data_IF_657821517602
#
_entry.id   IF_657821517602
#
_cell.length_a   1.000
_cell.length_b   1.000
_cell.length_c   1.000
_cell.angle_alpha   90.00
_cell.angle_beta   90.00
_cell.angle_gamma   90.00
#
_symmetry.space_group_name_H-M   'P 1'
#
loop_
_entity.id
_entity.type
_entity.pdbx_description
1 polymer ?
#
# COMPACT_ATOMS: atom_id res chain seq x y z
N UNK A 1 12.20 -2.07 54.34
CA UNK A 1 12.54 -0.54 53.46
C UNK A 1 13.61 -0.54 52.18
N UNK A 2 13.58 -1.58 51.58
CA UNK A 2 13.81 -1.40 49.85
C UNK A 2 15.73 -1.18 50.02
N UNK A 3 15.80 -1.92 49.51
CA UNK A 3 17.18 -2.50 49.05
C UNK A 3 17.64 -1.92 47.43
N UNK A 4 17.57 -1.19 46.82
CA UNK A 4 18.07 -1.29 45.44
C UNK A 4 19.12 -1.53 44.80
N UNK A 5 19.05 -3.09 44.77
CA UNK A 5 20.36 -3.81 43.48
C UNK A 5 20.41 -3.32 42.33
N UNK A 6 21.29 -1.90 42.26
CA UNK A 6 21.73 -2.02 40.74
C UNK A 6 22.53 -2.73 39.76
N UNK A 7 21.78 -3.18 39.12
CA UNK A 7 22.39 -4.32 37.98
C UNK A 7 23.74 -3.90 37.55
N UNK A 8 24.88 -4.10 37.75
CA UNK A 8 25.90 -4.31 36.89
C UNK A 8 26.03 -4.98 35.23
N UNK A 9 24.72 -4.29 34.47
CA UNK A 9 24.76 -4.83 32.93
C UNK A 9 26.09 -4.26 32.48
N UNK A 10 27.38 -5.22 31.90
CA UNK A 10 27.97 -4.98 31.15
C UNK A 10 27.81 -4.94 29.54
N UNK A 11 26.74 -3.38 29.20
CA UNK A 11 26.72 -3.53 27.58
C UNK A 11 28.30 -2.80 26.84
N UNK A 12 28.78 -4.44 26.54
CA UNK A 12 29.90 -4.41 25.74
C UNK A 12 28.89 -4.12 24.01
N UNK A 13 29.62 -2.64 23.72
CA UNK A 13 28.65 -2.19 22.83
C UNK A 13 29.40 -1.41 22.21
N UNK A 14 30.80 -1.48 21.34
CA UNK A 14 30.62 -0.58 19.91
C UNK A 14 31.53 0.83 20.27
N UNK A 15 32.73 1.43 20.28
CA UNK A 15 33.15 2.19 20.03
C UNK A 15 32.93 3.24 19.21
N UNK A 16 31.76 3.99 19.64
CA UNK A 16 31.12 5.44 18.81
C UNK A 16 32.29 6.50 19.23
N UNK A 17 33.21 6.08 18.32
CA UNK A 17 33.70 8.04 18.60
C UNK A 17 32.72 9.05 17.81
N UNK A 18 31.97 9.69 18.05
CA UNK A 18 31.76 11.14 17.16
C UNK A 18 31.35 12.43 19.15
N UNK A 19 33.05 13.08 18.50
CA UNK A 19 32.95 14.63 18.46
C UNK A 19 31.80 15.38 18.38
N UNK A 20 31.56 15.71 19.35
CA UNK A 20 29.95 16.63 19.08
C UNK A 20 30.08 17.78 20.43
N UNK A 21 31.23 18.55 20.91
CA UNK A 21 31.51 19.38 21.52
C UNK A 21 30.81 20.56 20.56
N UNK A 22 30.32 21.24 21.06
CA UNK A 22 29.65 22.66 20.53
C UNK A 22 30.57 22.91 19.05
N UNK A 23 30.12 22.48 18.39
CA UNK A 23 30.30 22.93 16.63
C UNK A 23 29.15 23.32 16.16
N UNK A 24 29.59 24.33 14.82
CA UNK A 24 27.89 24.40 14.44
C UNK A 24 26.90 24.36 13.85
N UNK A 25 25.79 24.53 14.23
CA UNK A 25 25.09 24.06 13.50
C UNK A 25 24.63 23.29 12.32
N UNK A 26 25.60 23.34 11.61
CA UNK A 26 26.20 23.11 10.29
C UNK A 26 26.59 21.33 10.21
N UNK A 27 27.33 21.13 11.40
CA UNK A 27 27.93 19.97 11.62
C UNK A 27 26.81 18.87 12.33
N UNK A 28 25.97 19.45 13.07
CA UNK A 28 24.70 18.43 13.33
C UNK A 28 23.68 18.10 12.34
N UNK A 29 23.29 19.20 11.69
CA UNK A 29 22.42 19.02 10.17
C UNK A 29 23.23 18.12 9.46
N UNK A 30 24.97 17.72 9.19
CA UNK A 30 25.20 16.90 8.12
C UNK A 30 25.25 15.27 8.80
N UNK A 31 25.46 15.58 10.39
CA UNK A 31 24.87 13.87 10.86
C UNK A 31 23.77 13.78 10.53
N UNK A 32 22.79 14.00 11.00
CA UNK A 32 21.24 14.39 10.86
C UNK A 32 21.11 13.66 9.33
N UNK A 33 21.60 14.17 8.36
CA UNK A 33 21.54 13.91 6.95
C UNK A 33 22.46 12.40 6.91
N UNK A 34 23.65 12.26 7.22
CA UNK A 34 24.02 10.87 7.20
C UNK A 34 23.20 9.62 7.67
N UNK A 35 22.32 10.00 9.14
CA UNK A 35 21.74 8.92 9.47
C UNK A 35 20.33 8.82 8.61
N UNK A 36 19.98 9.59 8.34
CA UNK A 36 18.61 9.14 7.79
C UNK A 36 18.73 8.73 6.64
N UNK A 37 19.67 8.86 5.58
CA UNK A 37 20.32 8.64 4.19
C UNK A 37 20.51 6.94 4.53
N UNK A 38 20.97 6.84 5.60
CA UNK A 38 20.86 5.07 6.35
C UNK A 38 20.18 4.33 6.59
N UNK A 39 18.98 4.86 7.48
CA UNK A 39 17.82 4.25 7.93
C UNK A 39 16.45 4.69 7.09
N UNK A 40 16.58 5.67 5.92
CA UNK A 40 15.56 5.57 5.39
C UNK A 40 15.29 4.69 4.27
N UNK A 41 16.89 4.34 3.70
CA UNK A 41 17.00 3.66 2.69
C UNK A 41 16.42 1.93 3.41
N UNK A 42 16.86 1.48 3.73
CA UNK A 42 16.11 0.30 4.88
C UNK A 42 14.72 0.88 5.48
N UNK A 43 14.02 1.73 5.65
CA UNK A 43 12.89 1.68 6.14
C UNK A 43 11.89 1.35 4.55
N UNK A 44 12.23 2.03 3.89
CA UNK A 44 11.83 1.81 2.44
C UNK A 44 11.91 0.61 1.94
N UNK A 45 12.35 -0.30 1.74
CA UNK A 45 12.38 -1.26 1.14
C UNK A 45 12.32 -2.09 2.00
N UNK A 46 11.85 -2.13 3.35
CA UNK A 46 10.96 -2.95 4.25
C UNK A 46 9.52 -2.47 3.85
N UNK A 47 9.00 -1.20 3.91
CA UNK A 47 7.71 -0.69 3.43
C UNK A 47 7.08 -1.29 1.97
N UNK A 48 8.19 -1.25 1.20
CA UNK A 48 7.79 -1.36 -0.39
C UNK A 48 7.62 -2.94 -0.29
N UNK A 49 8.52 -3.49 0.24
CA UNK A 49 8.59 -5.26 0.39
C UNK A 49 7.21 -6.02 0.88
N UNK A 50 6.71 -4.64 1.81
CA UNK A 50 5.59 -5.54 2.82
C UNK A 50 4.59 -5.01 2.00
N UNK A 51 4.06 -4.03 1.50
CA UNK A 51 3.33 -3.34 0.42
C UNK A 51 2.87 -4.04 -0.38
N UNK A 52 4.10 -4.45 -1.26
CA UNK A 52 3.75 -5.71 -2.63
C UNK A 52 3.36 -6.79 -2.22
N UNK A 53 3.86 -7.59 -1.19
CA UNK A 53 3.32 -8.71 -0.88
C UNK A 53 1.74 -8.75 -0.42
N UNK A 54 2.08 -7.93 0.68
CA UNK A 54 -0.26 -7.73 0.60
C UNK A 54 -0.66 -7.48 -0.53
N UNK A 55 -0.55 -6.60 -1.53
CA UNK A 55 -1.09 -6.69 -2.66
C UNK A 55 -1.15 -7.84 -3.42
N UNK A 56 0.27 -8.01 -3.81
CA UNK A 56 -0.17 -9.22 -4.73
C UNK A 56 -0.81 -10.54 -4.03
N UNK A 57 -0.93 -10.87 -2.69
CA UNK A 57 -1.56 -12.32 -1.73
C UNK A 57 -3.30 -11.65 -2.28
N UNK A 58 -3.53 -10.36 -1.69
CA UNK A 58 -4.96 -9.93 -2.04
C UNK A 58 -5.55 -9.52 -3.19
N UNK A 59 -4.55 -9.03 -4.37
CA UNK A 59 -4.56 -9.08 -5.59
C UNK A 59 -4.74 -10.38 -6.41
N UNK A 60 -5.01 -11.34 -5.61
CA UNK A 60 -4.82 -12.79 -6.09
C UNK A 60 -6.22 -13.19 -6.04
N UNK A 61 -6.44 -12.91 -4.42
CA UNK A 61 -7.87 -13.57 -3.91
C UNK A 61 -8.54 -12.50 -4.75
N UNK A 62 -8.72 -11.15 -4.80
CA UNK A 62 -9.37 -10.14 -5.51
C UNK A 62 -9.68 -10.33 -6.82
N UNK A 63 -9.11 -11.10 -8.24
CA UNK A 63 -8.53 -11.99 -9.28
C UNK A 63 -9.88 -12.89 -9.58
N UNK A 64 -9.76 -14.07 -8.27
CA UNK A 64 -10.96 -14.53 -8.24
C UNK A 64 -12.22 -14.18 -7.33
N UNK A 65 -12.48 -13.38 -7.03
CA UNK A 65 -13.50 -12.69 -6.65
C UNK A 65 -14.11 -11.51 -7.75
N UNK A 66 -13.06 -10.97 -8.34
CA UNK A 66 -13.64 -10.09 -9.32
C UNK A 66 -14.10 -10.81 -11.10
N UNK A 67 -14.19 -11.75 -11.22
CA UNK A 67 -13.57 -12.72 -12.42
C UNK A 67 -15.19 -13.40 -12.53
N UNK A 68 -15.85 -14.10 -10.94
CA UNK A 68 -16.91 -13.81 -10.98
C UNK A 68 -17.94 -13.82 -10.72
N UNK A 69 -17.66 -12.30 -9.94
CA UNK A 69 -18.76 -11.14 -9.95
C UNK A 69 -19.09 -10.31 -11.18
N UNK A 70 -17.62 -10.33 -12.34
CA UNK A 70 -17.97 -9.47 -13.28
C UNK A 70 -18.76 -10.71 -14.12
N UNK A 71 -18.25 -12.04 -14.21
CA UNK A 71 -19.32 -12.63 -15.18
C UNK A 71 -20.94 -12.47 -14.91
N UNK A 72 -21.00 -12.52 -13.45
CA UNK A 72 -22.64 -12.92 -12.79
C UNK A 72 -23.32 -11.31 -13.43
N UNK A 73 -22.31 -10.17 -13.26
CA UNK A 73 -23.08 -9.11 -13.64
C UNK A 73 -23.35 -9.16 -15.35
N UNK A 74 -22.53 -9.32 -15.72
CA UNK A 74 -22.24 -9.16 -17.41
C UNK A 74 -23.47 -10.28 -17.98
N UNK A 75 -23.62 -11.19 -17.06
CA UNK A 75 -24.60 -12.61 -17.58
C UNK A 75 -26.52 -11.49 -17.81
N UNK A 76 -25.95 -10.81 -16.26
CA UNK A 76 -27.48 -10.11 -15.80
C UNK A 76 -27.69 -9.00 -16.84
N UNK A 77 -26.66 -7.90 -16.93
CA UNK A 77 -26.82 -6.77 -18.81
C UNK A 77 -27.68 -7.87 -19.32
N UNK A 78 -26.65 -8.77 -20.02
CA UNK A 78 -26.98 -9.22 -21.40
C UNK A 78 -28.35 -10.40 -21.07
N UNK A 79 -28.98 -10.52 -19.67
CA UNK A 79 -30.45 -11.25 -20.22
C UNK A 79 -31.68 -9.66 -19.64
N UNK A 80 -30.80 -8.68 -18.99
CA UNK A 80 -32.03 -7.58 -18.82
C UNK A 80 -32.12 -6.67 -20.50
N UNK A 81 -31.02 -7.02 -21.09
CA UNK A 81 -30.59 -6.12 -22.54
C UNK A 81 -31.74 -7.29 -23.80
N UNK A 82 -31.75 -8.89 -23.34
CA UNK A 82 -32.32 -9.00 -24.10
C UNK A 82 -34.03 -8.97 -23.83
N UNK A 83 -34.40 -8.84 -22.42
CA UNK A 83 -35.87 -8.87 -22.36
C UNK A 83 -36.31 -7.00 -23.00
N UNK A 84 -35.38 -6.53 -22.50
CA UNK A 84 -36.17 -5.22 -23.22
C UNK A 84 -36.72 -4.51 -24.71
N UNK A 85 -35.53 -5.90 -25.01
CA UNK A 85 -35.18 -5.49 -26.58
C UNK A 85 -36.89 -6.69 -27.41
N UNK A 86 -37.00 -7.49 -26.19
CA UNK A 86 -38.54 -8.29 -26.23
C UNK A 86 -39.87 -7.21 -26.28
N UNK A 87 -39.60 -6.69 -25.34
CA UNK A 87 -40.70 -5.56 -25.04
C UNK A 87 -40.60 -4.96 -25.88
N UNK A 88 -40.30 -4.18 -26.51
CA UNK A 88 -39.98 -3.16 -27.58
C UNK A 88 -40.47 -3.65 -28.89
N UNK A 89 -39.88 -5.12 -29.36
CA UNK A 89 -40.43 -5.87 -30.64
C UNK A 89 -41.91 -5.69 -30.58
N UNK A 90 -42.89 -6.44 -29.34
CA UNK A 90 -44.28 -6.41 -29.58
C UNK A 90 -44.67 -5.34 -29.09
N UNK A 91 -44.39 -3.76 -29.85
CA UNK A 91 -45.45 -2.95 -28.99
C UNK A 91 -45.31 -2.15 -31.07
N UNK A 92 -44.38 -2.29 -31.45
CA UNK A 92 -44.41 -2.07 -32.97
C UNK A 92 -45.03 -3.02 -33.63
N UNK A 93 -45.60 -4.47 -33.62
CA UNK A 93 -46.10 -5.44 -34.62
C UNK A 93 -47.76 -5.33 -34.46
N UNK A 94 -48.24 -3.99 -34.33
CA UNK A 94 -49.81 -4.01 -34.06
C UNK A 94 -50.21 -2.19 -34.74
N UNK A 95 -49.76 -2.66 -36.21
CA UNK A 95 -50.42 -1.64 -36.65
C UNK A 95 -49.92 -2.04 -38.18
N UNK A 96 -51.32 -3.33 -39.00
CA UNK A 96 -51.81 -3.07 -40.26
C UNK A 96 -52.30 -4.86 -40.35
N UNK A 97 -53.53 -4.88 -40.11
CA UNK A 97 -54.43 -5.35 -40.86
C UNK A 97 -55.96 -4.97 -40.65
N UNK A 98 -56.73 -4.88 -41.50
CA UNK A 98 -58.21 -4.54 -40.73
C UNK A 98 -58.67 -4.64 -42.66
N UNK A 99 -59.40 -5.43 -43.10
CA UNK A 99 -60.46 -5.54 -44.13
C UNK A 99 -60.99 -6.79 -43.51
N UNK A 100 -62.69 -6.64 -43.26
CA UNK A 100 -63.62 -7.16 -43.35
C UNK A 100 -63.41 -8.94 -42.95
N UNK A 101 -64.63 -8.83 -42.03
CA UNK A 101 -66.05 -9.20 -41.75
C UNK A 101 -66.29 -9.56 -40.27
N UNK A 102 -67.79 -9.74 -40.35
CA UNK A 102 -68.56 -9.63 -39.15
C UNK A 102 -68.65 -11.18 -39.16
N UNK A 103 -68.81 -11.69 -37.77
CA UNK A 103 -70.08 -12.23 -37.30
C UNK A 103 -69.79 -12.58 -35.25
N UNK A 104 -71.07 -11.86 -34.34
CA UNK A 104 -70.21 -12.54 -33.08
C UNK A 104 -70.56 -13.68 -32.48
N UNK A 105 -70.02 -13.36 -31.26
CA UNK A 105 -70.52 -13.89 -30.01
C UNK A 105 -69.50 -14.16 -28.50
N UNK A 106 -70.03 -13.52 -27.62
CA UNK A 106 -69.42 -13.69 -26.30
C UNK A 106 -68.26 -13.00 -26.39
N UNK A 107 -68.03 -11.30 -25.56
CA UNK A 107 -66.94 -10.86 -25.23
C UNK A 107 -67.05 -11.81 -23.55
N UNK A 108 -66.00 -12.40 -22.86
CA UNK A 108 -65.24 -12.84 -22.23
C UNK A 108 -64.46 -11.29 -21.39
N UNK A 109 -65.43 -10.94 -20.45
CA UNK A 109 -64.45 -9.60 -20.01
C UNK A 109 -62.94 -10.11 -18.89
N UNK A 110 -62.09 -9.92 -19.37
CA UNK A 110 -60.35 -9.78 -18.67
C UNK A 110 -60.37 -8.49 -18.79
N UNK A 111 -60.46 -8.14 -17.64
CA UNK A 111 -60.85 -6.36 -17.01
C UNK A 111 -58.82 -6.39 -17.54
N UNK A 112 -58.43 -5.96 -18.78
CA UNK A 112 -57.29 -4.24 -19.28
C UNK A 112 -58.05 -3.46 -18.01
N UNK A 113 -57.07 -3.14 -16.62
CA UNK A 113 -57.01 -2.23 -16.07
C UNK A 113 -56.13 -1.12 -16.52
N UNK A 114 -56.29 -0.80 -17.75
CA UNK A 114 -55.58 0.40 -17.84
C UNK A 114 -55.05 1.06 -16.39
N UNK A 115 -54.01 1.26 -15.48
CA UNK A 115 -54.35 1.89 -14.44
C UNK A 115 -52.78 3.09 -14.66
N UNK A 116 -53.42 4.31 -14.65
CA UNK A 116 -52.44 5.84 -15.19
C UNK A 116 -51.79 5.34 -13.36
N UNK A 117 -50.79 5.08 -13.46
CA UNK A 117 -50.25 4.73 -11.85
C UNK A 117 -48.84 5.70 -12.10
N UNK A 118 -48.51 6.60 -11.04
CA UNK A 118 -47.02 7.40 -10.75
C UNK A 118 -45.97 6.06 -10.64
N UNK A 119 -45.16 5.94 -11.29
CA UNK A 119 -44.00 5.31 -11.58
C UNK A 119 -43.28 5.25 -10.28
N UNK A 120 -43.78 4.29 -9.24
CA UNK A 120 -43.48 3.40 -8.06
C UNK A 120 -42.68 2.41 -8.46
N UNK A 121 -40.77 2.68 -9.44
CA UNK A 121 -40.27 1.88 -10.17
C UNK A 121 -39.73 1.25 -8.87
N UNK A 122 -40.01 -0.61 -8.87
CA UNK A 122 -39.82 -1.25 -7.77
C UNK A 122 -38.16 -0.77 -7.48
N UNK A 123 -37.86 -0.42 -6.14
CA UNK A 123 -36.50 -0.31 -5.52
C UNK A 123 -35.94 -1.83 -5.44
N UNK A 124 -36.06 -2.75 -5.92
CA UNK A 124 -35.32 -3.97 -5.69
C UNK A 124 -35.04 -4.28 -7.44
N UNK A 125 -35.56 -3.65 -7.77
CA UNK A 125 -35.51 -3.99 -10.02
C UNK A 125 -34.22 -3.55 -9.98
N UNK A 126 -33.02 -4.26 -10.83
CA UNK A 126 -31.68 -3.89 -11.16
C UNK A 126 -31.77 -3.07 -12.33
N UNK A 127 -31.01 -1.94 -12.60
CA UNK A 127 -31.08 -1.57 -13.80
C UNK A 127 -29.68 -2.00 -14.38
N UNK A 128 -30.07 -1.84 -15.93
CA UNK A 128 -28.79 -1.72 -16.54
C UNK A 128 -27.63 -0.49 -16.57
N UNK A 129 -28.25 0.73 -15.89
CA UNK A 129 -27.29 1.75 -15.59
C UNK A 129 -26.45 1.78 -14.55
N UNK A 130 -26.89 0.77 -13.32
CA UNK A 130 -26.57 0.73 -12.04
C UNK A 130 -25.69 -0.57 -12.17
N UNK A 131 -25.91 -1.65 -12.87
CA UNK A 131 -24.72 -2.63 -13.25
C UNK A 131 -24.12 -2.40 -13.95
N UNK A 132 -23.85 -1.51 -14.53
CA UNK A 132 -22.86 -1.19 -15.54
C UNK A 132 -21.78 -0.13 -14.73
N UNK A 133 -22.43 0.91 -13.73
CA UNK A 133 -21.61 1.55 -12.68
C UNK A 133 -21.01 0.28 -11.81
N UNK A 134 -21.72 -0.42 -11.21
CA UNK A 134 -20.78 -1.44 -10.56
C UNK A 134 -19.88 -2.22 -10.90
N UNK A 135 -20.01 -2.39 -12.30
CA UNK A 135 -18.92 -3.13 -13.14
C UNK A 135 -18.09 -2.40 -13.12
N UNK A 136 -17.80 -0.77 -13.43
CA UNK A 136 -16.90 0.01 -13.77
C UNK A 136 -15.92 0.08 -12.11
N UNK A 137 -16.76 0.17 -11.04
CA UNK A 137 -15.93 0.49 -9.98
C UNK A 137 -15.55 -1.19 -9.40
N UNK A 138 -15.68 -2.17 -9.98
CA UNK A 138 -14.86 -3.38 -9.78
C UNK A 138 -13.50 -3.22 -10.36
N UNK A 139 -13.68 -3.22 -11.74
CA UNK A 139 -12.94 -3.10 -13.13
C UNK A 139 -11.53 -1.88 -12.12
N UNK A 140 -12.22 -0.45 -12.49
CA UNK A 140 -11.25 0.50 -11.67
C UNK A 140 -10.48 -0.26 -10.43
N UNK A 141 -10.80 -0.57 -9.65
CA UNK A 141 -10.08 -1.25 -8.47
C UNK A 141 -9.15 -2.40 -8.84
N UNK A 142 -9.75 -3.20 -9.75
CA UNK A 142 -8.93 -4.24 -10.32
C UNK A 142 -7.51 -4.07 -10.85
N UNK A 143 -8.11 -3.12 -11.55
CA UNK A 143 -6.54 -2.24 -12.36
C UNK A 143 -5.71 -1.44 -11.46
N UNK A 144 -6.08 -1.36 -10.67
CA UNK A 144 -5.37 0.12 -9.47
C UNK A 144 -4.57 -0.96 -8.63
N UNK A 145 -5.46 -2.46 -8.34
CA UNK A 145 -4.58 -3.54 -6.99
C UNK A 145 -3.59 -4.05 -8.41
N UNK A 146 -3.74 -3.94 -9.15
CA UNK A 146 -2.12 -4.61 -9.64
C UNK A 146 -1.50 -3.82 -10.43
N UNK A 147 -1.82 -2.43 -10.98
CA UNK A 147 -0.84 -1.23 -11.19
C UNK A 147 -0.17 -0.91 -10.20
N UNK A 148 -0.60 -0.86 -8.81
CA UNK A 148 -0.16 -0.71 -7.51
C UNK A 148 1.25 -2.05 -7.12
N UNK A 149 0.88 -3.16 -7.39
CA UNK A 149 1.55 -3.80 -7.26
C UNK A 149 2.64 -4.17 -8.15
N UNK A 150 2.67 -4.16 -8.81
CA UNK A 150 3.22 -3.80 -10.40
C UNK A 150 4.90 -2.48 -10.15
N UNK A 151 4.06 -1.39 -10.07
CA UNK A 151 4.91 -0.45 -9.39
C UNK A 151 5.51 -0.46 -8.37
N UNK A 152 5.25 -1.09 -7.39
CA UNK A 152 5.71 -1.79 -6.06
C UNK A 152 6.89 -2.24 -5.93
N UNK A 153 6.94 -3.36 -6.54
CA UNK A 153 7.66 -4.65 -7.62
C UNK A 153 8.83 -4.03 -8.24
N UNK A 154 8.85 -3.27 -9.44
CA UNK A 154 9.69 -2.14 -9.93
C UNK A 154 10.19 -1.57 -9.27
N UNK A 155 9.49 -0.42 -8.38
CA UNK A 155 10.64 0.03 -7.33
C UNK A 155 11.21 -0.41 -6.63
N UNK A 156 10.78 -1.56 -6.17
CA UNK A 156 12.01 -2.47 -5.04
C UNK A 156 13.00 -2.78 -5.58
N UNK A 157 12.71 -3.47 -6.82
CA UNK A 157 13.81 -3.84 -8.02
C UNK A 157 14.80 -3.27 -8.17
N UNK A 158 14.15 -2.02 -8.09
CA UNK A 158 15.42 -0.33 -8.72
C UNK A 158 16.06 -0.32 -7.50
N UNK A 159 15.33 -0.29 -6.02
CA UNK A 159 15.76 0.29 -4.85
C UNK A 159 17.16 -0.79 -4.15
N UNK A 160 17.07 -1.97 -4.23
CA UNK A 160 17.34 -3.13 -3.46
C UNK A 160 18.55 -2.52 -4.34
N UNK A 161 19.33 -2.88 -5.36
CA UNK A 161 20.61 -2.94 -5.91
C UNK A 161 21.30 -1.51 -5.28
N UNK A 162 20.57 -0.55 -5.69
CA UNK A 162 20.83 0.99 -5.30
C UNK A 162 21.47 1.21 -3.85
N UNK A 163 20.71 0.71 -3.07
CA UNK A 163 20.47 0.73 -1.13
C UNK A 163 21.17 -0.40 -1.13
N UNK A 164 21.97 -1.92 -1.58
CA UNK A 164 23.38 -2.51 -1.18
C UNK A 164 24.49 -1.91 -2.16
N UNK A 165 24.46 -1.29 -3.34
CA UNK A 165 26.00 -0.63 -3.46
C UNK A 165 26.62 0.26 -2.29
N UNK A 166 25.41 1.56 -1.97
CA UNK A 166 25.90 2.39 -1.15
C UNK A 166 26.32 2.03 0.01
N UNK A 167 25.56 1.29 0.48
CA UNK A 167 25.76 0.62 1.61
C UNK A 167 27.41 -0.19 2.43
N UNK A 168 27.36 -1.20 1.11
CA UNK A 168 28.79 -2.01 1.06
C UNK A 168 29.64 -1.09 0.43
N UNK A 169 29.39 -0.27 -0.25
CA UNK A 169 30.63 0.74 -0.57
C UNK A 169 30.54 2.24 0.06
N UNK A 170 31.10 2.57 1.25
CA UNK A 170 30.94 4.15 1.35
C UNK A 170 31.24 5.05 0.23
N UNK A 171 30.14 5.61 -0.55
CA UNK A 171 31.06 6.50 -1.66
C UNK A 171 31.99 7.52 -1.37
N UNK A 172 33.18 7.39 -1.30
CA UNK A 172 34.06 8.30 -1.27
C UNK A 172 33.66 9.20 -2.32
N UNK A 173 33.08 9.13 -3.53
CA UNK A 173 32.01 9.93 -4.79
C UNK A 173 30.85 10.70 -4.27
N UNK A 174 31.64 12.15 -4.54
CA UNK A 174 29.89 13.00 -4.29
C UNK A 174 28.87 13.02 -5.21
N UNK A 175 29.05 12.29 -6.22
CA UNK A 175 28.81 12.43 -7.34
C UNK A 175 27.25 11.31 -6.92
N UNK A 176 27.99 10.07 -6.61
CA UNK A 176 27.09 8.19 -6.11
C UNK A 176 26.13 9.49 -4.70
N UNK A 177 26.74 9.62 -3.87
CA UNK A 177 25.78 10.27 -2.53
C UNK A 177 24.62 11.15 -3.24
N UNK A 178 24.83 12.24 -4.57
CA UNK A 178 23.35 12.71 -5.00
C UNK A 178 23.20 11.63 -5.47
N UNK A 179 23.22 11.02 -6.38
CA UNK A 179 22.04 9.85 -7.29
C UNK A 179 21.14 9.31 -6.22
N UNK A 180 22.26 8.76 -5.15
CA UNK A 180 21.22 7.98 -4.24
C UNK A 180 20.28 8.57 -3.53
N UNK A 181 20.59 9.72 -2.86
CA UNK A 181 19.32 10.90 -2.12
C UNK A 181 18.26 11.03 -3.19
N UNK A 182 18.53 11.56 -4.70
CA UNK A 182 17.72 11.37 -5.22
C UNK A 182 16.66 10.55 -5.63
N UNK A 183 17.17 9.20 -6.00
CA UNK A 183 16.70 7.78 -5.91
C UNK A 183 15.38 7.92 -4.60
N UNK A 184 16.55 8.09 -3.65
CA UNK A 184 15.43 7.86 -2.52
C UNK A 184 14.15 8.62 -1.75
N UNK A 185 14.34 10.24 -2.89
CA UNK A 185 13.20 11.42 -2.65
C UNK A 185 12.59 10.80 -3.78
N UNK A 186 12.64 9.88 -5.06
CA UNK A 186 11.65 9.86 -5.81
C UNK A 186 10.77 8.63 -5.85
N UNK A 187 11.31 7.61 -4.68
CA UNK A 187 10.65 6.56 -4.06
C UNK A 187 10.16 7.24 -2.80
N UNK A 188 10.32 8.33 -2.42
CA UNK A 188 9.06 9.11 -1.32
C UNK A 188 8.10 9.24 -2.12
N UNK A 189 8.56 10.41 -3.33
CA UNK A 189 7.17 11.25 -3.64
C UNK A 189 6.14 9.70 -4.35
N UNK A 190 7.17 8.65 -4.68
CA UNK A 190 5.99 7.57 -5.12
C UNK A 190 5.44 6.84 -4.05
N UNK A 191 5.78 6.55 -2.58
CA UNK A 191 4.85 6.51 -1.97
C UNK A 191 3.89 7.65 -1.71
N UNK A 192 4.05 8.65 -1.65
CA UNK A 192 3.11 9.93 -1.58
C UNK A 192 1.80 9.88 -2.75
N UNK A 193 2.58 9.20 -3.93
CA UNK A 193 1.29 9.23 -5.15
C UNK A 193 0.32 7.62 -4.61
N UNK A 194 0.98 6.76 -4.43
CA UNK A 194 0.61 5.62 -4.01
C UNK A 194 -0.55 5.73 -2.60
N UNK A 195 -0.28 6.74 -1.56
CA UNK A 195 -1.14 6.80 -0.57
C UNK A 195 -2.41 7.62 -1.51
N UNK A 196 -2.12 8.58 -2.18
CA UNK A 196 -3.64 9.28 -2.95
C UNK A 196 -4.34 7.89 -3.89
N UNK A 197 -3.84 7.19 -4.70
CA UNK A 197 -4.25 5.97 -5.19
C UNK A 197 -5.31 5.03 -4.23
N UNK A 198 -4.37 4.74 -2.98
CA UNK A 198 -4.82 3.76 -1.89
C UNK A 198 -6.25 4.77 -1.37
N UNK A 199 -6.17 5.96 -1.29
CA UNK A 199 -7.33 6.58 -0.40
C UNK A 199 -8.61 6.66 -1.52
N UNK A 200 -8.28 7.19 -2.80
CA UNK A 200 -8.82 7.70 -3.58
C UNK A 200 -10.12 6.95 -4.48
N UNK A 201 -9.30 5.74 -4.84
CA UNK A 201 -10.08 4.87 -6.03
C UNK A 201 -10.67 3.45 -5.10
N UNK A 202 -9.41 2.93 -3.78
CA UNK A 202 -9.14 1.68 -4.01
C UNK A 202 -10.54 1.78 -2.24
N UNK A 203 -9.60 2.93 -1.04
CA UNK A 203 -10.69 2.81 0.13
C UNK A 203 -12.52 2.75 -0.30
N UNK A 204 -12.50 3.96 -0.98
CA UNK A 204 -13.81 4.43 -1.77
C UNK A 204 -14.45 3.29 -2.02
N UNK A 205 -13.46 1.99 -3.01
CA UNK A 205 -14.39 1.34 -3.38
C UNK A 205 -14.45 -0.08 -2.72
N UNK A 206 -13.59 -0.27 -1.97
CA UNK A 206 -13.41 -1.27 -0.98
C UNK A 206 -14.38 -1.08 0.35
N UNK A 207 -14.57 0.35 1.18
CA UNK A 207 -16.21 0.07 1.70
C UNK A 207 -17.45 0.05 0.95
N UNK A 208 -17.46 0.49 -0.39
CA UNK A 208 -18.65 -0.11 -1.60
C UNK A 208 -19.25 -1.04 -1.67
N UNK A 209 -18.11 -2.45 -1.39
CA UNK A 209 -17.76 -3.62 -1.95
C UNK A 209 -19.06 -4.60 -1.20
N UNK A 210 -19.09 -4.52 0.12
CA UNK A 210 -20.00 -5.42 1.03
C UNK A 210 -21.34 -4.71 0.56
N UNK A 211 -22.20 -3.62 -0.04
CA UNK A 211 -23.42 -3.04 -0.52
C UNK A 211 -23.63 -3.60 -1.58
N UNK A 212 -22.63 -3.18 -2.69
CA UNK A 212 -22.98 -4.36 -4.03
C UNK A 212 -22.82 -5.20 -4.33
N UNK A 213 -22.38 -6.27 -2.64
CA UNK A 213 -23.19 -7.47 -3.20
C UNK A 213 -24.02 -7.66 -2.56
N UNK A 214 -24.31 -7.10 -1.46
CA UNK A 214 -25.74 -7.43 -1.06
C UNK A 214 -26.77 -6.67 -1.74
N UNK A 215 -26.60 -5.90 -2.34
CA UNK A 215 -27.45 -4.95 -3.88
C UNK A 215 -27.79 -6.49 -5.00
N UNK A 216 -26.44 -7.24 -5.16
CA UNK A 216 -26.33 -7.92 -6.51
C UNK A 216 -27.18 -9.01 -5.73
N UNK A 217 -26.66 -9.99 -4.32
CA UNK A 217 -27.32 -11.31 -4.52
C UNK A 217 -28.20 -11.24 -3.26
N UNK A 218 -28.83 -10.13 -2.64
CA UNK A 218 -29.94 -10.27 -1.34
C UNK A 218 -30.94 -9.26 -1.77
N UNK A 219 -30.84 -8.01 -2.43
CA UNK A 219 -31.83 -7.28 -2.57
C UNK A 219 -32.23 -7.66 -3.87
N UNK A 220 -31.64 -7.37 -4.85
CA UNK A 220 -31.51 -7.12 -5.92
C UNK A 220 -32.43 -8.31 -6.96
N UNK A 221 -33.11 -7.96 -8.11
CA UNK A 221 -33.92 -8.67 -9.07
C UNK A 221 -33.86 -8.41 -10.48
N UNK A 222 -33.74 -9.12 -11.51
CA UNK A 222 -34.16 -10.68 -11.42
C UNK A 222 -33.07 -11.22 -10.88
N UNK A 223 -32.88 -12.36 -10.55
CA UNK A 223 -31.81 -13.28 -10.11
C UNK A 223 -31.89 -14.29 -10.76
N UNK A 224 -31.15 -15.00 -11.89
CA UNK A 224 -30.97 -16.38 -12.53
C UNK A 224 -30.24 -16.96 -11.85
N UNK A 225 -31.30 -18.40 -11.66
CA UNK A 225 -30.64 -19.60 -10.89
C UNK A 225 -29.83 -20.00 -11.64
N UNK A 226 -29.59 -20.17 -13.21
CA UNK A 226 -28.70 -20.94 -13.38
C UNK A 226 -26.86 -19.96 -13.28
N UNK A 227 -27.45 -18.64 -13.44
CA UNK A 227 -26.10 -17.65 -12.99
C UNK A 227 -26.29 -17.47 -11.42
N UNK A 228 -26.83 -18.06 -10.82
CA UNK A 228 -26.32 -18.31 -9.34
C UNK A 228 -25.74 -19.63 -8.58
N UNK A 229 -26.07 -20.84 -9.70
CA UNK A 229 -25.90 -22.19 -9.39
C UNK A 229 -24.43 -22.37 -9.59
N UNK A 230 -23.79 -21.48 -10.88
CA UNK A 230 -22.44 -21.27 -11.26
C UNK A 230 -21.48 -20.88 -10.25
N UNK A 231 -22.43 -19.47 -9.80
CA UNK A 231 -21.64 -18.94 -8.68
C UNK A 231 -21.35 -20.02 -7.42
N UNK A 232 -22.40 -20.56 -7.24
CA UNK A 232 -22.66 -21.99 -6.07
C UNK A 232 -21.22 -22.51 -5.95
N UNK A 233 -21.33 -23.16 -7.49
CA UNK A 233 -20.10 -24.49 -7.66
C UNK A 233 -18.97 -24.02 -7.56
N UNK A 234 -18.33 -22.46 -7.94
CA UNK A 234 -17.05 -21.81 -8.24
C UNK A 234 -16.53 -21.58 -6.65
N UNK A 235 -17.25 -20.99 -5.83
CA UNK A 235 -17.13 -20.98 -4.11
C UNK A 235 -17.39 -21.78 -3.14
N UNK A 236 -17.71 -23.15 -4.00
CA UNK A 236 -18.32 -24.29 -3.00
C UNK A 236 -19.45 -23.62 -2.29
N UNK A 237 -20.44 -22.83 -2.33
CA UNK A 237 -21.32 -22.13 -0.90
C UNK A 237 -22.41 -22.57 -1.59
N UNK A 238 -23.56 -21.93 -0.60
CA UNK A 238 -25.16 -22.16 -1.16
C UNK A 238 -25.58 -20.39 -0.56
N UNK A 239 -26.24 -20.38 -1.77
CA UNK A 239 -27.47 -18.91 -1.39
C UNK A 239 -28.55 -19.31 -0.72
N UNK A 240 -29.10 -20.52 -1.07
CA UNK A 240 -30.25 -21.09 -0.23
C UNK A 240 -29.47 -22.11 1.19
N UNK A 241 -29.49 -21.57 2.12
CA UNK A 241 -29.02 -22.14 3.44
C UNK A 241 -29.79 -22.00 4.44
N UNK A 242 -29.34 -23.04 5.19
CA UNK A 242 -30.41 -23.60 6.34
C UNK A 242 -29.61 -22.94 7.90
N UNK A 243 -29.89 -22.43 8.59
CA UNK A 243 -29.06 -22.09 9.66
C UNK A 243 -28.29 -22.69 10.82
N UNK A 244 -29.19 -23.64 11.06
CA UNK A 244 -29.04 -24.71 11.60
C UNK A 244 -27.48 -25.75 10.90
N UNK A 245 -27.59 -25.86 10.02
CA UNK A 245 -26.87 -26.97 8.59
C UNK A 245 -25.24 -25.71 8.87
N UNK A 246 -25.56 -24.51 8.81
CA UNK A 246 -24.55 -23.46 9.11
C UNK A 246 -23.48 -23.42 10.51
N UNK A 247 -24.58 -23.61 11.49
CA UNK A 247 -24.28 -23.99 12.92
C UNK A 247 -23.70 -25.08 12.80
N UNK A 248 -23.82 -25.79 12.18
CA UNK A 248 -23.04 -27.55 12.66
C UNK A 248 -21.42 -27.71 11.37
N UNK A 249 -21.22 -26.51 10.96
CA UNK A 249 -20.47 -26.51 9.87
C UNK A 249 -20.75 -27.84 8.40
N UNK A 250 -21.88 -27.73 8.14
CA UNK A 250 -21.88 -28.60 7.76
C UNK A 250 -22.88 -28.19 5.94
N UNK A 251 -22.67 -26.47 6.45
CA UNK A 251 -22.60 -25.98 4.64
C UNK A 251 -22.31 -24.67 5.34
N UNK A 252 -21.76 -23.90 4.05
CA UNK A 252 -21.49 -22.56 4.11
C UNK A 252 -21.82 -21.42 2.86
N UNK A 253 -21.96 -20.26 3.61
CA UNK A 253 -23.14 -19.14 3.19
C UNK A 253 -22.07 -18.92 1.78
N UNK A 254 -22.57 -18.37 0.96
CA UNK A 254 -21.85 -17.54 -0.05
C UNK A 254 -21.56 -16.27 -0.06
N UNK A 255 -22.67 -15.40 0.37
CA UNK A 255 -22.33 -13.76 0.26
C UNK A 255 -21.39 -13.60 1.24
N UNK A 256 -21.01 -14.05 3.00
CA UNK A 256 -19.46 -13.89 3.15
C UNK A 256 -18.28 -14.48 2.88
N UNK A 257 -18.34 -15.18 1.94
CA UNK A 257 -16.93 -15.73 1.19
C UNK A 257 -17.21 -15.10 0.08
N UNK A 258 -17.69 -14.64 -0.95
CA UNK A 258 -18.11 -13.40 -1.75
C UNK A 258 -17.48 -11.85 -1.38
N UNK A 259 -17.94 -11.58 0.05
CA UNK A 259 -17.56 -10.09 0.71
C UNK A 259 -16.20 -10.58 1.07
N UNK A 260 -16.15 -11.72 1.35
CA UNK A 260 -14.45 -11.82 1.53
C UNK A 260 -13.26 -11.86 0.47
N UNK A 261 -13.84 -12.31 -0.57
CA UNK A 261 -12.80 -12.37 -2.00
C UNK A 261 -12.95 -10.88 -2.95
N UNK A 262 -13.50 -10.21 -2.20
CA UNK A 262 -13.52 -9.06 -2.67
C UNK A 262 -12.43 -8.14 -1.91
N UNK A 263 -11.63 -6.80 -2.07
CA UNK A 263 -10.59 -6.55 -1.42
C UNK A 263 -11.40 -5.67 -0.38
N UNK A 264 -10.76 -6.17 1.11
CA UNK A 264 -11.83 -6.08 2.03
C UNK A 264 -10.97 -4.28 2.43
N UNK A 265 -12.07 -3.23 3.13
CA UNK A 265 -11.51 -2.21 3.61
C UNK A 265 -10.23 -2.25 4.54
N UNK A 266 -10.24 -3.20 5.82
CA UNK A 266 -8.99 -3.30 6.50
C UNK A 266 -8.27 -3.29 5.84
N UNK A 267 -7.94 -3.76 5.07
CA UNK A 267 -6.80 -3.99 3.84
C UNK A 267 -6.15 -2.68 3.04
N UNK A 268 -6.91 -2.33 2.85
CA UNK A 268 -6.61 -0.70 2.95
C UNK A 268 -6.03 -0.18 3.71
N UNK A 269 -6.57 -0.02 5.02
CA UNK A 269 -6.27 0.78 6.02
C UNK A 269 -5.05 0.34 6.41
N UNK A 270 -4.89 -1.04 6.59
CA UNK A 270 -3.55 -1.30 6.77
C UNK A 270 -2.41 -0.82 6.02
N UNK A 271 -2.54 -0.99 4.50
CA UNK A 271 -1.38 -0.50 3.50
C UNK A 271 -1.56 0.98 3.74
N UNK A 272 -2.53 2.14 3.82
CA UNK A 272 -1.86 3.47 4.41
C UNK A 272 -1.55 3.69 5.50
N UNK A 273 -1.67 2.84 6.75
CA UNK A 273 -0.84 2.53 7.75
C UNK A 273 0.73 2.66 7.51
N UNK A 274 1.20 2.08 7.11
CA UNK A 274 2.48 0.79 5.84
C UNK A 274 3.07 2.10 5.47
N UNK A 275 2.26 3.16 4.73
CA UNK A 275 2.97 4.21 3.79
C UNK A 275 3.08 5.08 4.53
N UNK A 276 2.24 5.61 5.93
CA UNK A 276 2.56 6.41 6.57
C UNK A 276 3.99 6.23 7.29
N UNK A 277 4.56 5.33 7.39
CA UNK A 277 5.48 4.67 8.27
C UNK A 277 7.04 5.66 7.85
N UNK A 278 7.12 5.68 6.61
CA UNK A 278 8.61 6.56 5.98
C UNK A 278 8.41 8.33 6.60
N UNK A 279 7.18 8.16 6.22
CA UNK A 279 6.28 10.19 6.46
C UNK A 279 6.79 9.98 8.09
N UNK A 280 6.36 9.28 8.85
CA UNK A 280 6.64 9.52 10.28
C UNK A 280 7.76 9.51 10.80
N UNK A 281 9.12 8.49 10.16
CA UNK A 281 10.25 8.25 10.52
C UNK A 281 10.90 10.08 10.33
N UNK A 282 10.90 10.40 9.33
CA UNK A 282 11.08 11.86 8.95
C UNK A 282 10.70 12.70 9.14
N UNK A 283 9.28 12.99 9.90
CA UNK A 283 8.72 14.04 10.52
C UNK A 283 9.26 14.04 11.92
N UNK A 284 9.62 12.41 12.86
CA UNK A 284 10.40 12.38 14.25
C UNK A 284 12.09 12.63 13.88
N UNK A 285 12.55 12.66 13.08
CA UNK A 285 13.67 12.55 12.98
C UNK A 285 14.08 14.23 12.63
N UNK A 286 13.35 15.26 11.94
CA UNK A 286 13.18 16.15 11.64
C UNK A 286 12.52 17.04 13.07
N UNK A 287 11.96 16.68 13.70
CA UNK A 287 10.84 16.99 15.06
C UNK A 287 12.18 16.57 15.88
N UNK A 288 12.88 15.43 15.89
CA UNK A 288 13.85 14.99 16.98
C UNK A 288 15.37 16.15 16.63
N UNK A 289 15.62 16.53 15.47
CA UNK A 289 16.74 17.38 15.17
C UNK A 289 16.32 18.82 15.31
N UNK A 290 15.17 19.14 15.48
CA UNK A 290 14.60 20.81 15.54
C UNK A 290 14.75 21.03 16.88
N UNK A 291 13.70 20.41 17.71
CA UNK A 291 12.98 20.72 18.97
C UNK A 291 13.38 20.02 19.95
N UNK A 292 13.47 18.37 19.93
CA UNK A 292 13.67 17.56 21.51
C UNK A 292 14.69 17.61 21.82
N UNK A 293 15.69 17.70 21.03
CA UNK A 293 17.58 17.96 21.44
C UNK A 293 17.30 18.66 22.25
N UNK A 294 17.04 19.91 22.60
CA UNK A 294 17.30 20.62 23.22
C UNK A 294 16.54 21.25 24.70
N UNK A 295 15.36 20.50 24.68
CA UNK A 295 14.55 20.43 25.68
C UNK A 295 15.81 19.97 27.17
N UNK A 296 15.46 20.67 27.99
CA UNK A 296 16.61 20.57 29.39
C UNK A 296 16.92 19.08 29.68
N UNK A 297 15.65 18.03 30.02
CA UNK A 297 15.69 16.63 30.16
C UNK A 297 16.50 16.01 29.62
N UNK A 298 16.29 16.45 28.10
CA UNK A 298 17.19 15.21 27.05
C UNK A 298 18.54 15.59 27.02
N UNK A 299 18.99 17.18 27.37
CA UNK A 299 20.47 17.73 27.37
C UNK A 299 20.96 17.35 28.39
N UNK A 300 20.09 16.89 29.58
CA UNK A 300 20.77 17.01 31.12
C UNK A 300 21.17 15.73 31.12
N UNK A 301 20.51 14.57 30.45
CA UNK A 301 20.65 13.11 29.85
C UNK A 301 21.98 13.12 29.59
N UNK A 302 21.69 13.66 28.05
CA UNK A 302 23.20 13.63 27.60
C UNK A 302 24.06 14.15 28.03
N UNK A 303 24.20 14.95 28.63
CA UNK A 303 25.36 15.31 29.60
C UNK A 303 26.25 14.49 30.06
N UNK A 304 25.19 13.88 31.32
CA UNK A 304 25.90 12.87 32.08
C UNK A 304 26.60 11.85 31.10
N UNK A 305 25.63 11.28 30.39
CA UNK A 305 26.41 9.89 29.44
C UNK A 305 27.76 10.30 28.58
N UNK A 306 27.93 11.80 28.17
CA UNK A 306 29.12 11.84 27.71
C UNK A 306 30.45 12.26 28.87
N UNK A 307 29.90 12.70 29.94
CA UNK A 307 30.79 12.92 31.32
C UNK A 307 30.89 11.60 31.65
N UNK A 308 29.97 10.64 31.91
CA UNK A 308 30.55 9.02 32.20
C UNK A 308 31.50 8.81 30.98
N UNK A 309 31.54 8.60 29.87
CA UNK A 309 32.14 7.97 28.41
C UNK A 309 33.87 9.12 28.36
N UNK A 310 33.82 9.81 29.03
CA UNK A 310 34.76 10.88 28.90
C UNK A 310 35.67 10.37 30.69
N UNK A 311 35.19 9.44 31.60
CA UNK A 311 36.07 9.04 33.03
C UNK A 311 35.90 7.61 32.57
N UNK A 312 36.05 7.16 31.69
CA UNK A 312 36.03 5.92 31.21
C UNK A 312 38.00 5.62 31.21
N UNK A 313 37.93 4.96 31.52
CA UNK A 313 39.91 5.01 31.90
C UNK A 313 39.88 4.46 30.18
N UNK A 314 40.57 4.79 29.51
CA UNK A 314 41.04 4.51 27.57
C UNK A 314 41.93 3.30 27.85
N UNK A 315 41.19 2.04 27.52
CA UNK A 315 42.21 0.81 27.40
C UNK A 315 43.42 0.46 26.83
N UNK A 316 44.34 0.20 27.38
CA UNK A 316 45.89 0.46 26.64
C UNK A 316 45.72 0.36 24.79
N UNK A 317 44.69 -0.41 24.01
CA UNK A 317 44.44 -0.56 23.08
C UNK A 317 43.83 0.91 22.10
N UNK A 318 43.01 1.50 23.01
CA UNK A 318 42.29 2.58 22.70
C UNK A 318 43.62 3.69 22.58
N UNK A 319 44.55 3.64 23.40
CA UNK A 319 45.97 4.47 23.41
C UNK A 319 46.82 4.62 22.43
N UNK A 320 46.96 3.43 22.01
CA UNK A 320 47.90 2.26 20.68
C UNK A 320 46.99 3.38 19.30
N UNK A 321 46.10 2.87 19.49
CA UNK A 321 45.43 2.99 18.32
C UNK A 321 45.30 4.62 17.85
N UNK A 322 45.46 5.55 18.92
CA UNK A 322 45.37 6.82 19.06
C UNK A 322 47.09 7.30 18.79
N UNK A 323 47.69 6.87 18.96
CA UNK A 323 49.50 7.20 18.90
C UNK A 323 50.00 6.42 17.68
N UNK A 324 49.06 5.50 17.04
CA UNK A 324 49.47 4.95 15.40
C UNK A 324 48.76 5.48 14.66
N UNK A 325 47.96 6.26 14.80
CA UNK A 325 46.62 6.40 13.64
C UNK A 325 46.88 8.11 13.43
N UNK A 326 48.14 8.30 14.81
CA UNK A 326 48.62 10.40 14.59
C UNK A 326 49.79 10.00 13.79
N UNK A 327 50.70 8.51 14.03
CA UNK A 327 51.61 8.86 13.28
C UNK A 327 51.90 8.69 11.65
N UNK A 328 50.94 7.50 11.39
CA UNK A 328 50.66 7.48 10.04
C UNK A 328 50.28 8.99 9.11
N UNK A 329 49.88 9.78 10.02
CA UNK A 329 49.44 11.18 9.52
C UNK A 329 50.45 11.99 9.56
N UNK A 330 51.14 11.98 10.38
CA UNK A 330 52.44 12.92 10.50
C UNK A 330 53.42 12.48 9.81
N UNK A 331 53.69 11.33 9.11
CA UNK A 331 54.56 10.70 8.21
C UNK A 331 54.02 10.87 6.85
N UNK A 332 52.92 11.19 6.77
CA UNK A 332 52.45 11.55 5.04
C UNK A 332 52.86 12.84 5.12
N UNK A 333 52.71 13.94 5.91
CA UNK A 333 52.91 14.78 5.88
C UNK A 333 54.42 15.83 5.40
N UNK A 334 55.03 14.81 6.04
CA UNK A 334 56.45 15.05 6.13
C UNK A 334 57.39 14.33 4.65
N UNK A 335 56.74 13.49 4.12
CA UNK A 335 56.91 13.01 2.92
C UNK A 335 56.54 14.10 1.82
N UNK A 336 55.96 14.65 1.68
CA UNK A 336 55.32 16.00 0.52
C UNK A 336 55.90 16.89 0.81
N UNK A 337 56.97 17.36 1.50
CA UNK A 337 57.62 18.49 1.83
C UNK A 337 59.25 18.61 1.40
N UNK A 338 59.57 17.34 0.78
CA UNK A 338 61.11 17.51 0.23
C UNK A 338 60.93 16.58 -0.86
N UNK A 339 60.38 16.86 -2.05
CA UNK A 339 60.79 17.10 -3.09
C UNK A 339 60.69 18.60 -3.77
N UNK A 340 61.18 19.56 -3.73
CA UNK A 340 62.05 20.56 -4.35
C UNK A 340 63.19 20.50 -4.62
N UNK A 341 63.52 20.43 -5.63
CA UNK A 341 65.13 20.47 -6.18
C UNK A 341 66.46 20.33 -5.99
N UNK A 342 67.38 19.88 -6.51
CA UNK A 342 68.15 20.85 -7.70
C UNK A 342 68.41 20.19 -8.94
N UNK A 343 68.80 21.19 -9.66
CA UNK A 343 69.16 20.99 -11.38
C UNK A 343 70.40 20.23 -11.36
N UNK A 344 70.77 19.54 -12.95
CA UNK A 344 72.04 19.95 -13.31
C UNK A 344 72.69 18.28 -13.09
N UNK A 345 73.25 17.47 -14.23
CA UNK A 345 74.37 17.32 -14.91
C UNK A 345 73.86 16.08 -15.99
N UNK A 346 74.27 16.53 -17.40
CA UNK A 346 75.62 16.23 -18.31
C UNK A 346 75.48 14.82 -19.13
N UNK A 347 74.87 15.07 -20.03
CA UNK A 347 75.62 14.66 -21.64
C UNK A 347 76.93 12.89 -21.13
N UNK A 348 76.45 12.02 -21.60
CA UNK A 348 77.17 11.50 -23.04
C UNK A 348 76.56 10.63 -23.58
#
# INVERSE_FOLDING_TARGET
MNSARWGNGTLRGGGIQKIYGGGPVSDSMKAYKQKVDYRLGYCLILCLTTIATILCIYGLFFLSGYQEVTKYVNGTIDFLENVESLSTTTETASSTTDMGNETGLMETTVTTTQTTTTTTVDPNLLTIPELAAMYDRLNSSYITVWNLCALNVIVLILLIPFTCYFHQRAPTNKTAKLVYRVALFIALLFMLAQLIFLISPLFVSAYRFPDIVDRLFVTGKPQDPLLLANLEDSYACNFDFHEVLVQYRLQEPCIPKIKNSLFPAYTVIMLIVIDLIPFAFLAYTYAWDACIKDVGVVREARYRVEVNNQRRPQTREQILTKTLGREIVTTTASAAANHQGPRDAQLV
#
